data_IF_283768487834
#
_entry.id   IF_283768487834
#
_cell.length_a   1.000
_cell.length_b   1.000
_cell.length_c   1.000
_cell.angle_alpha   90.00
_cell.angle_beta   90.00
_cell.angle_gamma   90.00
#
_symmetry.space_group_name_H-M   'P 1'
#
loop_
_entity.id
_entity.type
_entity.pdbx_description
1 polymer ?
#
# COMPACT_ATOMS: atom_id res chain seq x y z
N UNK A 1 5.66 20.95 1.33
CA UNK A 1 5.76 22.23 0.64
C UNK A 1 6.85 23.34 1.85
N UNK A 2 7.00 22.61 2.95
CA UNK A 2 7.30 23.35 3.97
C UNK A 2 9.35 23.35 3.77
N UNK A 3 9.75 22.24 2.65
CA UNK A 3 11.50 22.15 2.64
C UNK A 3 11.78 21.13 3.12
N UNK A 4 11.02 20.69 4.59
CA UNK A 4 11.44 19.75 5.71
C UNK A 4 12.66 18.40 5.34
N UNK A 5 11.84 17.70 4.18
CA UNK A 5 12.12 16.57 3.96
C UNK A 5 12.19 16.68 2.11
N UNK A 6 13.05 16.24 1.37
CA UNK A 6 13.23 15.62 0.26
C UNK A 6 12.55 14.97 -0.18
N UNK A 7 12.19 14.72 -1.57
CA UNK A 7 11.49 13.03 -1.90
C UNK A 7 11.99 11.85 -1.92
N UNK A 8 13.78 12.10 -1.69
CA UNK A 8 14.00 10.94 -1.59
C UNK A 8 13.44 10.27 0.60
N UNK A 9 13.71 11.31 1.13
CA UNK A 9 13.53 10.84 2.52
C UNK A 9 12.06 10.99 2.65
N UNK A 10 10.70 11.00 2.18
CA UNK A 10 9.66 10.80 2.36
C UNK A 10 9.39 9.40 1.39
N UNK A 11 10.25 9.04 0.56
CA UNK A 11 10.43 7.31 0.01
C UNK A 11 10.89 6.80 1.27
N UNK A 12 11.68 7.01 1.19
CA UNK A 12 12.05 6.28 2.69
C UNK A 12 11.11 5.94 4.10
N UNK A 13 10.60 6.94 4.32
CA UNK A 13 9.56 6.79 5.19
C UNK A 13 8.28 5.56 4.66
N UNK A 14 8.23 5.98 3.35
CA UNK A 14 6.73 5.11 2.87
C UNK A 14 7.13 3.17 2.43
N UNK A 15 8.69 3.64 2.48
CA UNK A 15 9.23 2.20 2.52
C UNK A 15 9.52 1.40 3.96
N UNK A 16 9.96 2.11 4.72
CA UNK A 16 10.05 1.86 6.16
C UNK A 16 8.52 1.50 6.80
N UNK A 17 7.56 2.15 6.35
CA UNK A 17 6.03 2.04 7.08
C UNK A 17 5.63 0.66 6.22
N UNK A 18 5.55 0.29 5.21
CA UNK A 18 5.14 -0.64 3.86
C UNK A 18 6.17 -1.77 4.52
N UNK A 19 7.42 -1.71 4.84
CA UNK A 19 8.12 -3.13 5.75
C UNK A 19 7.63 -3.52 6.94
N UNK A 20 7.39 -2.16 7.39
CA UNK A 20 6.37 -2.62 9.06
C UNK A 20 5.16 -3.15 8.69
N UNK A 21 4.31 -3.21 7.88
CA UNK A 21 3.00 -3.44 7.72
C UNK A 21 3.18 -5.22 7.11
N UNK A 22 4.47 -5.29 6.51
CA UNK A 22 5.04 -6.93 5.65
C UNK A 22 5.36 -7.67 6.74
N UNK A 23 5.57 -6.80 8.02
CA UNK A 23 6.07 -7.76 9.17
C UNK A 23 4.58 -8.37 9.89
N UNK A 24 3.83 -7.53 10.19
CA UNK A 24 2.08 -8.25 10.61
C UNK A 24 2.36 -9.34 10.14
N UNK A 25 2.14 -10.42 11.88
CA UNK A 25 1.74 -11.99 11.63
C UNK A 25 0.61 -12.12 12.73
N UNK A 26 -0.02 -13.19 12.54
CA UNK A 26 -0.86 -13.80 13.63
C UNK A 26 -0.84 -15.38 13.98
N UNK A 27 -1.04 -15.44 15.24
CA UNK A 27 -0.79 -16.94 15.17
C UNK A 27 -2.09 -17.69 14.91
N UNK A 28 -2.03 -18.97 14.08
CA UNK A 28 -3.30 -19.49 12.90
C UNK A 28 -3.11 -21.16 13.79
N UNK A 29 -4.27 -21.61 13.58
CA UNK A 29 -5.06 -23.02 14.02
C UNK A 29 -4.72 -23.85 12.24
N UNK A 30 -4.37 -24.67 12.12
CA UNK A 30 -4.08 -25.47 11.08
C UNK A 30 -5.05 -25.90 10.06
N UNK A 31 -6.40 -25.82 10.34
CA UNK A 31 -7.70 -25.43 10.40
C UNK A 31 -7.93 -24.28 9.62
N UNK A 32 -7.30 -23.26 10.23
CA UNK A 32 -7.37 -21.59 9.49
C UNK A 32 -6.85 -21.72 8.15
N UNK A 33 -5.42 -22.57 8.87
CA UNK A 33 -4.33 -22.07 7.00
C UNK A 33 -4.87 -22.98 5.95
N UNK A 34 -6.40 -23.89 6.10
CA UNK A 34 -6.40 -24.97 5.20
C UNK A 34 -7.27 -23.76 4.30
N UNK A 35 -8.11 -23.04 5.44
CA UNK A 35 -8.99 -22.08 4.54
C UNK A 35 -8.46 -21.10 3.90
N UNK A 36 -7.27 -20.55 4.45
CA UNK A 36 -6.83 -19.10 4.10
C UNK A 36 -5.25 -19.25 4.20
N UNK A 37 -4.68 -19.86 2.84
CA UNK A 37 -3.62 -20.48 2.82
C UNK A 37 -2.63 -19.31 2.56
N UNK A 38 -1.09 -19.32 2.83
CA UNK A 38 -0.44 -17.79 2.37
C UNK A 38 -0.05 -17.48 3.57
N UNK A 39 -0.12 -17.34 4.77
CA UNK A 39 -0.70 -16.64 5.93
C UNK A 39 -0.85 -15.00 5.88
N UNK A 40 -2.09 -14.98 5.11
CA UNK A 40 -2.80 -13.44 4.55
C UNK A 40 -2.95 -12.78 6.01
N UNK A 41 -2.58 -11.67 5.86
CA UNK A 41 -3.11 -10.48 7.38
C UNK A 41 -4.20 -9.24 6.54
N UNK A 42 -4.35 -9.66 4.89
CA UNK A 42 -5.68 -8.40 4.70
C UNK A 42 -5.70 -7.10 4.74
N UNK A 43 -3.87 -6.83 4.88
CA UNK A 43 -3.37 -4.76 5.47
C UNK A 43 -3.81 -4.29 4.15
N UNK A 44 -5.21 -3.99 3.76
CA UNK A 44 -5.77 -3.18 2.53
C UNK A 44 -5.68 -1.69 2.39
N UNK A 45 -4.24 -1.49 1.44
CA UNK A 45 -4.56 -0.49 1.46
C UNK A 45 -5.00 0.55 0.24
N UNK A 46 -5.82 1.36 0.39
CA UNK A 46 -7.04 1.70 -0.90
C UNK A 46 -6.37 2.97 -1.23
N UNK A 47 -5.92 3.57 -2.69
CA UNK A 47 -5.30 4.25 -2.98
C UNK A 47 -6.47 4.88 -4.24
N UNK A 48 -6.08 5.56 -4.89
CA UNK A 48 -6.69 6.63 -6.20
C UNK A 48 -8.07 6.93 -5.85
N UNK A 49 -8.74 6.43 -7.14
CA UNK A 49 -9.97 6.80 -6.69
C UNK A 49 -10.65 8.38 -7.49
N UNK A 50 -11.86 8.95 -7.13
CA UNK A 50 -12.89 9.75 -7.11
C UNK A 50 -13.10 10.40 -5.81
N UNK A 51 -13.01 11.81 -5.76
CA UNK A 51 -14.00 12.42 -5.15
C UNK A 51 -15.71 12.39 -5.56
N UNK A 52 -16.78 12.86 -4.29
CA UNK A 52 -17.83 12.98 -4.73
C UNK A 52 -18.00 14.34 -5.41
N UNK A 53 -16.99 15.27 -5.60
CA UNK A 53 -16.63 16.61 -6.09
C UNK A 53 -16.32 16.26 -7.66
N UNK A 54 -16.37 14.99 -8.20
CA UNK A 54 -15.77 14.61 -9.27
C UNK A 54 -14.34 14.98 -9.87
N UNK A 55 -13.66 15.54 -8.68
CA UNK A 55 -12.14 15.17 -8.94
C UNK A 55 -11.42 13.82 -8.66
N UNK A 56 -10.20 13.67 -9.28
CA UNK A 56 -9.38 12.40 -9.01
C UNK A 56 -8.81 13.07 -7.35
N UNK A 57 -8.42 11.43 -6.97
CA UNK A 57 -7.91 11.62 -5.85
C UNK A 57 -6.55 10.49 -5.28
N UNK A 58 -5.79 10.61 -6.67
CA UNK A 58 -4.59 9.79 -6.94
C UNK A 58 -3.60 11.33 -6.52
N UNK A 59 -3.02 10.96 -5.87
CA UNK A 59 -1.90 12.04 -5.35
C UNK A 59 -0.26 11.38 -5.19
N UNK A 60 0.67 11.88 -5.23
CA UNK A 60 1.88 11.32 -4.90
C UNK A 60 2.32 10.64 -4.19
N UNK A 61 1.83 10.46 -3.34
CA UNK A 61 2.07 9.31 -2.17
C UNK A 61 1.30 7.81 -2.78
N UNK A 62 0.27 7.76 -3.51
CA UNK A 62 -0.13 6.58 -4.12
C UNK A 62 0.99 5.98 -5.06
N UNK A 63 2.01 6.95 -5.85
CA UNK A 63 2.65 6.35 -6.79
C UNK A 63 4.35 6.10 -5.84
N UNK A 64 4.16 6.24 -4.50
CA UNK A 64 5.08 6.12 -3.78
C UNK A 64 4.78 4.61 -3.13
N UNK A 65 3.81 4.59 -2.72
CA UNK A 65 3.20 3.55 -2.24
C UNK A 65 3.14 2.24 -3.68
N UNK A 66 2.91 2.20 -4.36
CA UNK A 66 3.42 1.46 -5.65
C UNK A 66 4.89 1.50 -6.08
N UNK A 67 5.45 2.46 -5.93
CA UNK A 67 7.29 2.27 -6.08
C UNK A 67 7.67 1.34 -4.51
N UNK A 68 7.18 0.77 -4.11
CA UNK A 68 7.27 0.26 -2.79
C UNK A 68 7.92 -1.45 -3.61
N UNK A 69 6.69 -1.42 -4.60
CA UNK A 69 7.04 -3.60 -5.17
C UNK A 69 8.28 -2.79 -6.25
N UNK A 70 9.06 -1.79 -6.57
CA UNK A 70 10.53 -1.91 -7.17
C UNK A 70 11.29 -1.52 -5.90
N UNK A 71 11.57 -0.85 -5.05
CA UNK A 71 12.70 -0.44 -3.78
C UNK A 71 13.04 -1.44 -3.17
N UNK A 72 11.67 -1.85 -2.48
CA UNK A 72 11.61 -3.00 -1.50
C UNK A 72 11.33 -4.48 -2.13
N UNK A 73 11.24 -4.64 -3.21
CA UNK A 73 10.25 -6.06 -3.78
C UNK A 73 9.09 -5.89 -3.89
N UNK A 74 8.54 -7.25 -4.42
CA UNK A 74 7.10 -7.85 -4.50
C UNK A 74 7.01 -7.72 -3.58
N UNK A 75 5.85 -7.85 -2.72
CA UNK A 75 5.26 -8.53 -1.86
C UNK A 75 3.65 -8.59 -1.82
N UNK A 76 3.29 -9.65 -1.17
CA UNK A 76 1.74 -9.66 -1.36
C UNK A 76 0.75 -8.50 -0.11
N UNK A 77 1.47 -8.36 0.99
CA UNK A 77 1.36 -7.53 1.73
C UNK A 77 2.16 -5.88 1.47
N UNK A 78 1.71 -4.55 1.37
CA UNK A 78 0.02 -4.77 2.06
C UNK A 78 -0.59 -5.10 0.54
N UNK A 79 -1.85 -5.33 0.77
CA UNK A 79 -2.28 -5.51 -0.53
C UNK A 79 -3.61 -4.18 -0.98
N UNK A 80 -2.27 -3.79 -2.26
CA UNK A 80 -2.29 -2.17 -2.72
C UNK A 80 -3.85 -2.65 -4.03
N UNK A 81 -4.50 -2.07 -3.63
CA UNK A 81 -5.96 -1.74 -4.13
C UNK A 81 -5.80 -0.47 -4.65
N UNK A 82 -6.04 -0.80 -6.07
CA UNK A 82 -6.64 1.03 -7.11
C UNK A 82 -8.10 0.95 -7.16
N UNK A 83 -8.53 2.21 -6.42
CA UNK A 83 -10.00 2.01 -6.62
C UNK A 83 -10.00 2.88 -8.19
N UNK A 84 -10.29 2.06 -8.96
CA UNK A 84 -10.23 2.23 -10.48
C UNK A 84 -11.50 2.81 -11.10
N UNK A 85 -11.35 4.26 -11.91
CA UNK A 85 -12.29 4.43 -12.75
C UNK A 85 -11.70 5.20 -14.08
N UNK A 86 -12.48 5.02 -15.46
CA UNK A 86 -11.86 5.57 -16.50
C UNK A 86 -11.46 7.09 -16.42
N UNK A 87 -12.04 7.72 -15.45
CA UNK A 87 -11.62 9.39 -15.54
C UNK A 87 -10.11 9.30 -14.17
N UNK A 88 -9.54 8.03 -14.33
CA UNK A 88 -7.97 8.41 -13.44
C UNK A 88 -7.26 9.42 -14.05
N UNK A 89 -6.90 10.13 -14.05
CA UNK A 89 -5.47 10.87 -14.86
C UNK A 89 -4.66 9.70 -15.24
#
# INVERSE_FOLDING_TARGET
ARGTFTESEIQEFVDDFVMKLRTVKFARTKAYDQLYSGDPTFITTSMAGMGNDGRHRVTKMDYRFLNTLDNIGNSPEPNLTVLWTDKLP
#
